data_IF_817936911415
#
_entry.id   IF_817936911415
#
_cell.length_a   1.000
_cell.length_b   1.000
_cell.length_c   1.000
_cell.angle_alpha   90.00
_cell.angle_beta   90.00
_cell.angle_gamma   90.00
#
_symmetry.space_group_name_H-M   'P 1'
#
loop_
_entity.id
_entity.type
_entity.pdbx_description
1 polymer ?
#
# COMPACT_ATOMS: atom_id res chain seq x y z
N UNK A 1 -6.54 10.70 -54.21
CA UNK A 1 -5.20 10.13 -54.10
C UNK A 1 -4.73 9.61 -52.78
N UNK A 2 -4.86 8.76 -52.34
CA UNK A 2 -3.74 7.57 -52.14
C UNK A 2 -2.80 8.50 -50.79
N UNK A 3 -3.03 7.50 -49.58
CA UNK A 3 -3.14 6.11 -49.10
C UNK A 3 -3.19 6.23 -47.72
N UNK A 4 -4.24 5.10 -47.81
CA UNK A 4 -4.76 5.00 -46.58
C UNK A 4 -3.78 3.56 -45.70
N UNK A 5 -3.51 3.53 -44.32
CA UNK A 5 -3.13 1.87 -44.07
C UNK A 5 -2.04 2.86 -42.45
N UNK A 6 -2.18 2.33 -41.48
CA UNK A 6 -1.98 1.29 -40.42
C UNK A 6 -3.19 1.61 -39.46
N UNK A 7 -4.30 0.45 -39.56
CA UNK A 7 -4.95 0.17 -38.10
C UNK A 7 -4.80 -0.59 -37.63
N UNK A 8 -3.08 -1.25 -37.34
CA UNK A 8 -3.10 -2.73 -36.36
C UNK A 8 -2.06 -2.64 -35.75
N UNK A 9 -2.10 -3.33 -34.39
CA UNK A 9 -1.70 -3.61 -32.97
C UNK A 9 -1.23 -2.21 -32.24
N UNK A 10 -2.90 -1.55 -31.39
CA UNK A 10 -2.44 -1.49 -30.42
C UNK A 10 -3.21 -2.73 -29.08
N UNK A 11 -2.42 -3.64 -28.73
CA UNK A 11 -2.74 -4.61 -28.00
C UNK A 11 -3.41 -4.23 -26.75
N UNK A 12 -5.02 -4.36 -26.41
CA UNK A 12 -5.57 -3.35 -25.21
C UNK A 12 -4.91 -3.93 -23.96
N UNK A 13 -4.37 -5.27 -24.31
CA UNK A 13 -3.01 -5.36 -23.13
C UNK A 13 -2.29 -4.67 -22.36
N UNK A 14 -1.61 -3.58 -23.16
CA UNK A 14 -0.90 -3.08 -23.43
C UNK A 14 -1.80 -1.40 -22.61
N UNK A 15 -2.79 -1.58 -22.16
CA UNK A 15 -3.92 -0.43 -21.98
C UNK A 15 -3.61 -0.63 -20.85
N UNK A 16 -2.01 -0.13 -19.69
CA UNK A 16 -2.08 0.32 -18.50
C UNK A 16 -3.14 -0.48 -17.42
N UNK A 17 -2.15 -1.35 -17.25
CA UNK A 17 -2.51 -2.28 -15.71
C UNK A 17 -1.29 -0.98 -14.77
N UNK A 18 -2.10 -0.15 -14.29
CA UNK A 18 -2.09 0.95 -13.17
C UNK A 18 -2.25 -0.38 -11.77
N UNK A 19 -0.98 -0.72 -11.67
CA UNK A 19 -0.81 -1.16 -10.72
C UNK A 19 -0.97 -0.43 -9.15
N UNK A 20 -2.35 0.16 -9.13
CA UNK A 20 -2.11 1.17 -7.91
C UNK A 20 -1.29 0.32 -6.48
N UNK A 21 -0.74 1.11 -6.11
CA UNK A 21 -0.07 0.64 -5.02
C UNK A 21 -1.50 1.15 -3.57
N UNK A 22 -1.22 -0.19 -2.58
CA UNK A 22 -1.23 -0.36 -1.35
C UNK A 22 -0.41 -0.60 -0.26
N UNK A 23 -0.26 0.58 0.51
CA UNK A 23 0.52 0.84 1.81
C UNK A 23 0.29 0.12 2.72
N UNK A 24 0.93 -0.91 3.64
CA UNK A 24 0.00 -1.68 4.72
C UNK A 24 0.31 -1.17 5.84
N UNK A 25 -0.09 -0.53 6.98
CA UNK A 25 0.40 0.09 8.25
C UNK A 25 0.52 -0.89 9.14
N UNK A 26 1.65 -0.92 9.81
CA UNK A 26 1.85 -1.67 10.90
C UNK A 26 0.89 -2.40 12.06
N UNK A 27 -0.19 -1.57 11.84
CA UNK A 27 -1.58 -2.02 12.54
C UNK A 27 -2.06 -2.82 12.44
N UNK A 28 -2.02 -2.99 10.82
CA UNK A 28 -2.40 -4.48 9.54
C UNK A 28 -1.61 -5.49 9.63
N UNK A 29 -0.87 -5.33 10.76
CA UNK A 29 -0.07 -6.67 10.66
C UNK A 29 -0.19 -8.01 10.84
N UNK A 30 -1.50 -7.77 11.68
CA UNK A 30 -1.69 -9.01 12.78
C UNK A 30 -2.79 -9.95 11.31
N UNK A 31 -3.07 -9.19 10.39
CA UNK A 31 -3.93 -10.06 8.89
C UNK A 31 -3.38 -9.90 7.56
N UNK A 32 -2.00 -9.98 7.98
CA UNK A 32 -1.67 -9.68 6.55
C UNK A 32 -1.77 -10.91 4.82
N UNK A 33 -1.50 -12.26 5.85
CA UNK A 33 -2.36 -13.16 5.21
C UNK A 33 -3.22 -13.13 4.48
N UNK A 34 -4.45 -12.36 5.06
CA UNK A 34 -5.95 -12.40 4.28
C UNK A 34 -5.82 -10.70 3.93
N UNK A 35 -4.93 -9.73 3.85
CA UNK A 35 -4.95 -8.73 2.81
C UNK A 35 -4.31 -9.24 1.62
N UNK A 36 -2.89 -9.79 1.71
CA UNK A 36 -2.40 -10.57 0.49
C UNK A 36 -3.12 -11.67 -0.48
N UNK A 37 -4.20 -12.21 0.71
CA UNK A 37 -4.88 -13.42 -0.63
C UNK A 37 -5.99 -12.69 -0.93
N UNK A 38 -6.48 -11.30 -0.79
CA UNK A 38 -6.87 -10.80 -1.04
C UNK A 38 -7.30 -10.57 -3.10
N UNK A 39 -8.35 -10.92 -3.91
CA UNK A 39 -8.00 -10.87 -5.26
C UNK A 39 -8.16 -9.58 -5.86
N UNK A 40 -7.61 -9.13 -5.03
CA UNK A 40 -7.07 -7.54 -5.20
C UNK A 40 -5.45 -6.76 -6.34
N UNK A 41 -5.53 -6.51 -7.47
CA UNK A 41 -4.83 -6.08 -7.97
C UNK A 41 -3.98 -4.97 -7.70
N UNK A 42 -3.65 -5.38 -6.40
CA UNK A 42 -2.55 -3.82 -5.63
C UNK A 42 -1.44 -4.63 -5.99
N UNK A 43 0.04 -3.66 -5.82
CA UNK A 43 1.19 -3.62 -5.64
C UNK A 43 1.44 -3.28 -4.04
N UNK A 44 1.67 -4.37 -3.29
CA UNK A 44 1.82 -4.22 -1.93
C UNK A 44 2.63 -3.00 -1.53
N UNK A 45 2.72 -2.82 -0.62
CA UNK A 45 4.07 -1.84 0.08
C UNK A 45 4.21 -2.12 1.69
N UNK A 46 4.97 -2.07 2.01
CA UNK A 46 5.21 -2.04 3.59
C UNK A 46 6.54 -1.46 3.63
N UNK A 47 6.61 -0.62 4.88
CA UNK A 47 8.08 0.37 4.97
C UNK A 47 8.89 -0.39 6.38
N UNK A 48 10.02 0.56 5.79
CA UNK A 48 11.24 -0.08 6.96
C UNK A 48 11.24 -0.24 8.21
N UNK A 49 10.68 1.14 8.89
CA UNK A 49 10.14 0.96 10.52
C UNK A 49 9.02 -0.19 10.46
N UNK A 50 8.15 -0.44 9.54
CA UNK A 50 7.08 -1.34 9.61
C UNK A 50 7.64 -2.73 9.84
N UNK A 51 8.66 -3.00 8.54
CA UNK A 51 9.39 -4.32 9.08
C UNK A 51 10.43 -4.37 10.08
N UNK A 52 10.49 -3.08 10.70
CA UNK A 52 11.20 -3.13 12.31
C UNK A 52 10.36 -3.45 13.20
N UNK A 53 9.06 -3.17 13.22
CA UNK A 53 7.76 -3.37 13.93
C UNK A 53 7.95 -4.64 13.89
N UNK A 54 7.72 -5.51 13.02
CA UNK A 54 7.40 -6.76 12.67
C UNK A 54 8.31 -7.58 13.22
N UNK A 55 9.56 -7.49 12.99
CA UNK A 55 10.60 -8.27 13.56
C UNK A 55 10.91 -8.09 14.84
N UNK A 56 10.21 -6.78 15.72
CA UNK A 56 10.65 -6.69 17.12
C UNK A 56 9.11 -7.24 17.55
N UNK A 57 8.19 -7.67 17.13
CA UNK A 57 6.91 -8.09 17.67
C UNK A 57 6.51 -9.28 17.35
N UNK A 58 7.85 -10.28 16.84
CA UNK A 58 7.85 -11.37 16.17
C UNK A 58 6.54 -11.94 15.32
N UNK A 59 6.08 -11.29 14.30
CA UNK A 59 5.36 -10.58 13.05
C UNK A 59 5.72 -11.41 12.11
N UNK A 60 5.47 -12.76 11.59
CA UNK A 60 5.74 -13.34 10.13
C UNK A 60 5.70 -12.32 8.90
N UNK A 61 6.44 -11.51 9.09
CA UNK A 61 6.45 -10.55 7.75
C UNK A 61 7.47 -10.81 6.26
N UNK A 62 7.99 -12.25 6.65
CA UNK A 62 8.78 -13.23 5.75
C UNK A 62 7.67 -13.60 4.47
N UNK A 63 6.55 -14.15 5.46
CA UNK A 63 5.20 -14.37 4.33
C UNK A 63 4.93 -13.28 4.01
N UNK A 64 4.61 -12.17 3.94
CA UNK A 64 4.46 -11.21 2.83
C UNK A 64 5.72 -10.76 1.56
N UNK A 65 7.16 -11.06 2.21
CA UNK A 65 8.06 -10.63 1.32
C UNK A 65 8.14 -11.72 -0.04
N UNK A 66 7.78 -13.10 0.49
CA UNK A 66 8.09 -13.98 -0.43
C UNK A 66 6.40 -13.85 -1.04
N UNK A 67 5.37 -13.39 -0.90
CA UNK A 67 4.58 -13.27 -1.59
C UNK A 67 4.46 -11.92 -2.60
N UNK A 68 5.53 -10.60 -2.58
CA UNK A 68 6.29 -10.33 -3.34
C UNK A 68 5.86 -8.57 -3.10
N UNK A 69 5.57 -8.50 -1.65
CA UNK A 69 4.82 -7.41 -1.14
C UNK A 69 6.95 -6.50 -1.07
N UNK A 70 6.87 -5.70 -1.53
CA UNK A 70 7.74 -4.81 -1.54
C UNK A 70 8.32 -3.90 -0.15
N UNK A 71 9.77 -3.76 0.07
CA UNK A 71 9.80 -2.48 1.04
C UNK A 71 10.21 -1.47 0.21
N UNK A 72 9.76 -0.18 1.10
CA UNK A 72 10.13 0.77 0.46
C UNK A 72 10.31 1.93 1.92
N UNK A 73 11.30 2.64 1.70
CA UNK A 73 11.71 3.97 2.74
C UNK A 73 11.15 5.03 2.23
N UNK A 74 10.80 5.68 3.81
CA UNK A 74 10.37 7.25 3.00
C UNK A 74 12.00 7.82 2.87
N UNK A 75 12.28 8.64 1.90
CA UNK A 75 13.46 9.45 1.60
C UNK A 75 14.37 10.18 2.39
N UNK A 76 13.49 10.72 3.56
CA UNK A 76 14.00 11.84 4.54
C UNK A 76 13.44 10.99 6.02
N UNK A 77 13.99 11.72 7.34
CA UNK A 77 13.34 11.59 8.58
C UNK A 77 11.85 11.80 8.26
N UNK A 78 11.26 10.71 8.33
CA UNK A 78 9.69 10.55 8.25
C UNK A 78 9.13 11.81 9.11
N UNK A 79 8.44 12.46 8.80
CA UNK A 79 7.52 13.67 9.71
C UNK A 79 6.61 13.23 10.41
N UNK A 80 7.27 13.55 11.80
CA UNK A 80 5.67 12.88 12.85
C UNK A 80 4.64 13.29 12.56
N UNK A 81 3.28 12.19 11.78
CA UNK A 81 2.25 12.64 11.77
C UNK A 81 1.40 12.45 13.20
N UNK A 82 1.34 14.21 13.64
CA UNK A 82 0.49 14.68 14.97
C UNK A 82 1.23 13.76 16.16
N UNK A 83 0.53 13.02 16.81
CA UNK A 83 1.17 12.27 17.97
C UNK A 83 1.11 10.28 17.77
N UNK A 84 1.11 10.03 16.64
CA UNK A 84 1.40 8.53 16.20
C UNK A 84 2.97 7.98 15.94
N UNK A 85 2.64 6.64 16.68
CA UNK A 85 4.40 6.29 16.30
C UNK A 85 4.86 6.28 15.38
N UNK A 86 6.07 6.16 15.03
CA UNK A 86 7.38 6.54 14.02
C UNK A 86 6.83 6.03 12.52
N UNK A 87 6.61 4.25 13.24
CA UNK A 87 6.19 3.18 11.91
C UNK A 87 5.02 3.73 11.54
N UNK A 88 4.12 3.94 12.04
CA UNK A 88 2.94 4.39 11.17
C UNK A 88 2.63 5.80 10.58
N UNK A 89 3.99 6.62 11.69
CA UNK A 89 3.85 7.95 10.14
C UNK A 89 4.53 7.73 9.13
N UNK A 90 5.69 6.53 9.39
CA UNK A 90 6.38 6.41 8.03
C UNK A 90 5.40 5.85 7.15
N UNK A 91 4.34 4.77 7.21
CA UNK A 91 3.20 4.43 6.37
C UNK A 91 2.47 5.27 5.82
N UNK A 92 1.77 5.97 6.73
CA UNK A 92 0.82 7.45 6.39
C UNK A 92 1.51 8.09 5.26
N UNK A 93 3.55 8.36 5.33
CA UNK A 93 4.27 9.30 4.21
C UNK A 93 4.55 8.54 3.26
N UNK A 94 4.43 7.34 2.99
CA UNK A 94 4.99 6.39 1.98
C UNK A 94 3.72 6.10 1.09
N UNK A 95 2.67 6.16 2.09
CA UNK A 95 1.06 6.06 0.76
C UNK A 95 0.70 7.45 0.23
N UNK A 96 0.96 8.61 0.89
CA UNK A 96 1.16 9.53 0.22
C UNK A 96 2.23 9.73 -1.02
N UNK A 97 3.12 10.21 -0.43
CA UNK A 97 4.53 9.79 -2.25
C UNK A 97 3.86 8.83 -2.52
N UNK A 98 3.33 8.06 -2.80
CA UNK A 98 3.02 6.86 -3.62
C UNK A 98 1.44 7.59 -4.16
N UNK A 99 0.94 8.45 -3.76
CA UNK A 99 -0.54 8.44 -3.95
C UNK A 99 -1.24 6.94 -3.45
N UNK A 100 -0.89 6.21 -2.93
CA UNK A 100 -1.55 4.93 -2.61
C UNK A 100 -3.18 4.95 -1.94
N UNK A 101 -3.58 3.60 -1.69
CA UNK A 101 -3.75 3.48 -0.65
C UNK A 101 -3.55 2.76 0.55
N UNK A 102 -3.66 3.17 1.45
CA UNK A 102 -3.18 2.98 2.87
C UNK A 102 -4.36 2.10 3.74
N UNK A 103 -3.77 0.66 4.01
CA UNK A 103 -4.75 -0.41 4.66
C UNK A 103 -4.17 -0.27 6.33
N UNK A 104 -5.16 -0.14 7.47
CA UNK A 104 -4.74 0.35 8.52
C UNK A 104 -5.83 -0.14 9.22
N UNK A 105 -5.63 -0.37 10.32
CA UNK A 105 -6.79 -1.07 11.61
C UNK A 105 -6.87 -0.01 12.22
N UNK A 106 -5.69 0.97 13.20
CA UNK A 106 -6.14 1.96 13.90
C UNK A 106 -6.66 3.12 13.24
N UNK A 107 -7.73 3.68 14.06
CA UNK A 107 -8.44 4.32 13.69
C UNK A 107 -8.00 5.95 13.51
N UNK A 108 -7.17 6.06 14.47
CA UNK A 108 -6.21 7.58 14.24
C UNK A 108 -5.69 7.58 13.16
N UNK A 109 -4.85 6.25 13.00
CA UNK A 109 -3.85 6.39 11.63
C UNK A 109 -4.24 6.63 10.93
N UNK A 110 -6.26 6.11 10.50
CA UNK A 110 -6.82 5.81 9.50
C UNK A 110 -7.48 7.67 8.93
N UNK A 111 -7.71 7.95 10.71
CA UNK A 111 -8.09 9.63 10.36
C UNK A 111 -7.31 10.52 10.07
N UNK A 112 -5.77 10.35 11.13
CA UNK A 112 -4.67 11.11 10.57
C UNK A 112 -4.00 10.99 8.72
N UNK A 113 -4.40 10.19 8.08
CA UNK A 113 -4.21 9.49 7.22
C UNK A 113 -4.86 10.38 5.51
N UNK A 114 -6.47 10.28 6.16
CA UNK A 114 -7.53 11.07 5.73
C UNK A 114 -7.54 12.68 5.91
N UNK A 115 -7.05 13.25 6.79
CA UNK A 115 -6.34 14.57 7.08
C UNK A 115 -5.44 14.94 5.61
N UNK A 116 -4.67 13.93 5.62
CA UNK A 116 -3.29 14.50 4.90
C UNK A 116 -3.61 14.02 3.02
N UNK A 117 -4.78 13.95 2.79
CA UNK A 117 -5.68 13.57 1.96
C UNK A 117 -5.36 11.48 1.08
N UNK A 118 -4.89 10.84 2.32
CA UNK A 118 -4.46 9.76 2.03
C UNK A 118 -5.62 8.94 1.66
N UNK A 119 -5.94 8.02 0.71
CA UNK A 119 -7.23 7.25 1.00
C UNK A 119 -6.80 5.89 1.94
N UNK A 120 -7.63 5.77 3.13
CA UNK A 120 -7.33 4.95 3.81
C UNK A 120 -8.68 4.01 4.64
N UNK A 121 -8.46 3.09 4.51
CA UNK A 121 -9.56 1.45 4.89
C UNK A 121 -9.44 0.52 5.63
N UNK A 122 -10.05 0.50 6.36
CA UNK A 122 -9.61 -0.97 7.21
C UNK A 122 -9.59 -2.14 6.21
N UNK A 123 -9.34 -3.56 7.02
CA UNK A 123 -9.40 -4.56 6.24
C UNK A 123 -10.75 -5.11 5.82
N UNK A 124 -11.40 -5.05 6.77
CA UNK A 124 -12.75 -5.20 6.55
C UNK A 124 -13.21 -4.55 5.10
N UNK A 125 -13.24 -3.32 5.13
CA UNK A 125 -13.61 -2.80 4.28
C UNK A 125 -12.87 -2.91 2.33
N UNK A 126 -12.00 -3.15 2.53
CA UNK A 126 -10.44 -3.98 1.25
C UNK A 126 -11.36 -5.25 1.22
N UNK A 127 -11.55 -6.16 1.95
CA UNK A 127 -12.55 -7.46 1.26
C UNK A 127 -13.69 -7.14 1.14
N UNK A 128 -14.34 -6.78 1.64
CA UNK A 128 -15.69 -6.33 0.72
C UNK A 128 -15.97 -5.85 -0.12
N UNK A 129 -15.18 -5.12 -0.78
CA UNK A 129 -15.01 -3.98 -1.72
C UNK A 129 -14.47 -4.87 -3.11
N UNK A 130 -15.27 -6.38 -3.35
CA UNK A 130 -14.70 -7.18 -4.14
C UNK A 130 -16.20 -6.93 -5.16
#
# INVERSE_FOLDING_TARGET
MLILLYPKLINPACLYIFNMFAVISPSAFGKLKEILGSNKNYKFVITTLGVSFAIKNGIDIDNALDHGVIVRAFSHKPPKVGDLPQYESEAIMVALELNALLIAEDKDVIGKAKELGVNAVQIEELLTSS
#
